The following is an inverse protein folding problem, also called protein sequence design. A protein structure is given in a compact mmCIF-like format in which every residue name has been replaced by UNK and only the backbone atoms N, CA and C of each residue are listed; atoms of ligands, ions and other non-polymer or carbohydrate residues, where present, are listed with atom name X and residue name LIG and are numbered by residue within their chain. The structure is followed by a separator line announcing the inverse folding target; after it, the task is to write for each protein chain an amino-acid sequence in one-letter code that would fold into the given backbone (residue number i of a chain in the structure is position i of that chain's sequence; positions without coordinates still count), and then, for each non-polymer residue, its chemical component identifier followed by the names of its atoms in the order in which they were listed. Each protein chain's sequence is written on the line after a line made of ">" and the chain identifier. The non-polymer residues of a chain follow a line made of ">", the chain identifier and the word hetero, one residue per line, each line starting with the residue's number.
data_IF_337621807880
#
_entry.id   IF_337621807880
#
_cell.length_a   1.000
_cell.length_b   1.000
_cell.length_c   1.000
_cell.angle_alpha   90.00
_cell.angle_beta   90.00
_cell.angle_gamma   90.00
#
_symmetry.space_group_name_H-M   'P 1'
#
loop_
_entity.id
_entity.type
_entity.pdbx_description
1 polymer ?
#
# COMPACT_ATOMS: atom_id res chain seq x y z
N UNK A 1 21.03 0.75 -16.05
CA UNK A 1 21.24 -0.38 -15.17
C UNK A 1 19.56 -0.74 -14.42
N UNK A 2 18.92 -1.95 -14.30
CA UNK A 2 18.58 -2.46 -13.64
C UNK A 2 18.17 -2.77 -11.84
N UNK A 3 17.01 -2.26 -11.63
CA UNK A 3 17.39 -2.56 -10.34
C UNK A 3 17.96 -4.02 -9.74
N UNK A 4 18.78 -3.87 -8.19
CA UNK A 4 18.87 -4.97 -8.17
C UNK A 4 18.37 -4.95 -6.75
N UNK A 5 17.48 -4.63 -5.94
CA UNK A 5 16.73 -4.84 -5.00
C UNK A 5 15.12 -5.02 -5.41
N UNK A 6 14.42 -5.66 -4.92
CA UNK A 6 13.22 -6.46 -5.30
C UNK A 6 12.63 -6.69 -3.73
N UNK A 7 10.95 -6.26 -3.52
CA UNK A 7 10.49 -6.12 -2.34
C UNK A 7 9.91 -8.07 -2.22
N UNK A 8 10.05 -8.49 -1.93
CA UNK A 8 9.04 -9.60 -1.64
C UNK A 8 8.25 -9.90 -1.11
N UNK A 9 7.31 -10.15 -1.37
CA UNK A 9 5.63 -10.23 -0.48
C UNK A 9 5.28 -11.66 -0.57
N UNK A 10 5.05 -11.94 0.82
CA UNK A 10 4.74 -13.26 1.01
C UNK A 10 2.98 -13.36 1.03
N UNK A 11 2.33 -14.38 0.12
CA UNK A 11 0.79 -14.91 -0.14
C UNK A 11 0.55 -16.32 0.33
N UNK A 12 -0.35 -16.30 0.35
CA UNK A 12 -1.03 -17.74 0.65
C UNK A 12 -1.69 -17.89 -0.36
N UNK A 13 -1.23 -18.28 -1.75
CA UNK A 13 -1.62 -18.70 -2.98
C UNK A 13 -2.82 -17.65 -3.75
N UNK A 14 -2.37 -16.34 -3.35
CA UNK A 14 -3.19 -15.71 -3.67
C UNK A 14 -2.39 -14.32 -4.48
N UNK A 15 -0.70 -14.42 -4.68
CA UNK A 15 -0.12 -13.74 -5.00
C UNK A 15 -0.36 -12.77 -6.99
N UNK A 16 -0.96 -13.67 -7.72
CA UNK A 16 -1.40 -13.19 -9.09
C UNK A 16 -2.72 -12.28 -8.61
N UNK A 17 -3.52 -12.56 -8.03
CA UNK A 17 -5.19 -11.48 -7.63
C UNK A 17 -4.18 -10.57 -7.15
N UNK A 18 -3.68 -10.36 -6.08
CA UNK A 18 -3.09 -9.01 -5.48
C UNK A 18 -2.37 -8.24 -5.91
N UNK A 19 -1.62 -9.01 -7.01
CA UNK A 19 -0.42 -8.01 -8.10
C UNK A 19 -1.62 -7.58 -9.20
N UNK A 20 -2.33 -8.25 -9.67
CA UNK A 20 -3.18 -7.80 -10.78
C UNK A 20 -4.66 -6.48 -9.98
N UNK A 21 -4.35 -6.65 -8.98
CA UNK A 21 -5.32 -5.58 -7.94
C UNK A 21 -4.67 -4.26 -7.92
N UNK A 22 -3.39 -4.58 -7.63
CA UNK A 22 -2.31 -3.23 -7.63
C UNK A 22 -2.00 -2.44 -8.78
N UNK A 23 -2.17 -3.19 -9.78
CA UNK A 23 -1.38 -2.79 -11.54
C UNK A 23 -2.98 -1.50 -11.68
N UNK A 24 -3.99 -2.45 -11.31
CA UNK A 24 -5.34 -1.85 -11.84
C UNK A 24 -5.83 -0.47 -10.82
N UNK A 25 -5.07 -0.80 -9.80
CA UNK A 25 -5.74 0.41 -8.72
C UNK A 25 -4.46 1.64 -8.75
N UNK A 26 -3.32 1.17 -8.79
CA UNK A 26 -1.80 2.39 -8.79
C UNK A 26 -1.08 2.79 -10.16
N UNK A 27 -1.12 4.24 -10.50
CA UNK A 27 0.06 4.04 -11.77
C UNK A 27 0.90 3.55 -11.61
N UNK A 28 1.50 3.80 -12.66
CA UNK A 28 2.78 3.33 -12.77
C UNK A 28 2.90 1.83 -12.30
N UNK A 29 1.62 0.99 -12.37
CA UNK A 29 2.56 -0.50 -11.95
C UNK A 29 1.78 -1.42 -12.79
N UNK A 30 2.23 -2.60 -12.70
CA UNK A 30 1.55 -3.83 -13.86
C UNK A 30 2.56 -5.27 -13.29
N UNK A 31 1.72 -5.69 -13.79
CA UNK A 31 1.85 -7.68 -13.60
C UNK A 31 2.71 -7.93 -14.63
N UNK A 32 3.94 -8.42 -14.12
CA UNK A 32 4.76 -8.97 -15.02
C UNK A 32 5.19 -10.52 -14.96
N UNK A 33 6.41 -11.49 -15.27
CA UNK A 33 6.10 -12.21 -15.22
C UNK A 33 5.99 -13.40 -13.75
N UNK A 34 5.07 -14.54 -14.35
CA UNK A 34 4.23 -15.72 -13.53
C UNK A 34 5.30 -16.69 -13.61
N UNK A 35 5.87 -17.27 -12.47
CA UNK A 35 6.46 -18.26 -12.56
C UNK A 35 5.88 -19.62 -12.10
N UNK A 36 5.57 -20.33 -12.71
CA UNK A 36 5.26 -21.98 -12.31
C UNK A 36 5.79 -22.71 -11.82
N UNK A 37 5.72 -23.07 -10.49
CA UNK A 37 7.06 -24.11 -10.05
C UNK A 37 7.61 -25.24 -10.54
N UNK A 38 8.73 -25.67 -11.00
CA UNK A 38 9.38 -26.28 -11.55
C UNK A 38 9.50 -27.75 -10.85
N UNK A 39 8.75 -28.26 -9.30
CA UNK A 39 9.18 -29.01 -8.45
C UNK A 39 7.78 -28.61 -7.35
N UNK A 40 7.65 -29.68 -7.03
CA UNK A 40 6.51 -29.62 -5.66
C UNK A 40 7.68 -28.89 -4.17
N UNK A 41 6.56 -27.58 -3.28
CA UNK A 41 7.08 -27.22 -3.23
C UNK A 41 6.53 -27.07 -1.31
N UNK A 42 6.94 -26.66 -0.41
CA UNK A 42 6.03 -26.56 0.85
C UNK A 42 4.94 -26.32 1.31
N UNK A 43 4.30 -25.61 0.27
CA UNK A 43 2.92 -25.17 0.02
C UNK A 43 2.13 -25.62 -1.40
N UNK A 44 2.66 -26.09 -2.07
CA UNK A 44 2.06 -26.82 -3.06
C UNK A 44 3.19 -27.44 -3.85
N UNK A 45 2.96 -27.51 -5.59
CA UNK A 45 3.37 -28.48 -6.37
C UNK A 45 3.53 -28.17 -8.03
N UNK A 46 4.69 -29.00 -7.92
CA UNK A 46 4.78 -28.53 -9.42
C UNK A 46 3.77 -27.81 -10.57
N UNK A 47 3.64 -26.85 -11.18
CA UNK A 47 3.08 -26.38 -12.06
C UNK A 47 2.36 -25.20 -11.13
N UNK A 48 2.06 -25.36 -10.48
CA UNK A 48 0.91 -24.26 -9.25
C UNK A 48 2.01 -22.80 -9.39
N UNK A 49 1.53 -21.38 -9.72
CA UNK A 49 2.14 -20.15 -9.20
C UNK A 49 2.77 -20.37 -8.06
N UNK A 50 4.04 -19.85 -8.27
CA UNK A 50 4.91 -19.96 -7.04
C UNK A 50 5.27 -18.49 -6.51
N UNK A 51 5.56 -17.51 -8.21
CA UNK A 51 6.27 -16.53 -8.22
C UNK A 51 5.36 -15.70 -9.03
N UNK A 52 5.25 -14.36 -8.79
CA UNK A 52 4.55 -13.61 -9.78
C UNK A 52 5.04 -11.94 -9.57
N UNK A 53 6.13 -11.46 -10.12
CA UNK A 53 6.35 -10.40 -10.89
C UNK A 53 5.38 -9.73 -11.23
N UNK A 54 5.51 -7.84 -10.41
CA UNK A 54 5.23 -6.64 -10.32
C UNK A 54 6.00 -5.68 -10.10
N UNK A 55 4.94 -4.56 -10.08
CA UNK A 55 5.47 -3.36 -9.93
C UNK A 55 4.35 -2.29 -9.12
N UNK A 56 4.74 -1.85 -8.42
CA UNK A 56 3.71 -0.70 -7.46
C UNK A 56 4.54 0.58 -7.47
N UNK A 57 3.77 1.58 -8.39
CA UNK A 57 4.34 2.43 -8.57
C UNK A 57 5.90 2.81 -8.64
N UNK A 58 5.93 2.05 -9.83
CA UNK A 58 7.71 1.69 -10.18
C UNK A 58 8.25 0.99 -9.35
N UNK A 59 8.15 0.63 -7.79
CA UNK A 59 8.79 0.06 -7.23
C UNK A 59 8.78 -1.57 -7.80
N UNK A 60 9.65 -2.27 -7.64
CA UNK A 60 9.75 -3.84 -8.51
C UNK A 60 9.35 -4.58 -6.98
N UNK A 61 8.36 -5.31 -7.38
CA UNK A 61 7.94 -6.31 -6.50
C UNK A 61 7.80 -7.89 -6.87
N UNK A 62 8.18 -8.93 -6.03
CA UNK A 62 8.11 -10.32 -5.85
C UNK A 62 6.65 -10.83 -4.97
N UNK A 63 5.65 -11.10 -5.67
CA UNK A 63 4.72 -11.95 -4.71
C UNK A 63 5.13 -13.27 -4.91
N UNK A 64 5.15 -14.30 -3.75
CA UNK A 64 5.49 -15.37 -3.08
C UNK A 64 4.41 -15.94 -2.85
N UNK A 65 3.81 -16.92 -3.66
CA UNK A 65 2.75 -17.76 -2.90
C UNK A 65 3.84 -19.17 -1.82
N UNK A 66 4.03 -18.87 -0.55
CA UNK A 66 4.78 -19.68 0.34
C UNK A 66 3.78 -20.71 1.20
N UNK A 67 2.34 -19.75 1.43
CA UNK A 67 1.51 -20.67 2.04
C UNK A 67 1.50 -19.70 3.04
N UNK A 68 0.75 -20.59 4.28
CA UNK A 68 -0.11 -19.89 5.12
C UNK A 68 0.68 -19.67 6.24
N UNK A 69 2.26 -19.63 6.48
CA UNK A 69 3.05 -19.95 7.61
C UNK A 69 2.93 -18.47 8.33
N UNK A 70 2.94 -17.37 7.30
CA UNK A 70 3.29 -15.71 7.40
C UNK A 70 1.81 -15.28 7.40
N UNK A 71 1.79 -13.76 8.04
CA UNK A 71 0.85 -12.89 7.52
C UNK A 71 1.70 -11.64 7.78
N UNK A 72 1.32 -10.52 6.85
CA UNK A 72 1.54 -9.00 7.00
C UNK A 72 1.14 -8.48 7.87
N UNK A 73 2.09 -7.67 8.67
CA UNK A 73 1.46 -6.69 10.04
C UNK A 73 1.96 -5.38 9.38
N UNK A 74 0.79 -4.75 10.03
CA UNK A 74 1.48 -2.84 10.15
C UNK A 74 3.07 -2.53 10.19
N UNK A 75 3.94 -3.46 10.52
CA UNK A 75 5.58 -3.67 10.57
C UNK A 75 5.90 -2.97 9.07
N UNK A 76 5.39 -3.32 7.92
CA UNK A 76 5.41 -2.74 6.95
C UNK A 76 4.36 -2.14 6.31
N UNK A 77 4.82 -1.09 5.92
CA UNK A 77 3.28 -0.61 4.71
C UNK A 77 4.22 0.25 3.65
N UNK A 78 3.20 0.05 2.16
CA UNK A 78 3.68 1.39 1.16
C UNK A 78 2.88 2.60 1.38
N UNK A 79 3.97 3.57 1.71
CA UNK A 79 3.39 5.02 1.94
C UNK A 79 3.00 5.48 0.56
N UNK A 80 1.95 5.84 0.05
CA UNK A 80 1.57 6.68 -1.27
C UNK A 80 1.14 8.15 -1.31
N UNK A 81 1.86 9.16 -1.83
CA UNK A 81 1.68 10.56 -1.65
C UNK A 81 0.44 10.18 -3.12
N UNK A 82 -0.76 11.24 -2.67
CA UNK A 82 -1.44 11.72 -3.41
C UNK A 82 -1.90 13.15 -3.92
N UNK A 83 -1.68 14.12 -4.55
CA UNK A 83 -1.82 15.13 -5.13
C UNK A 83 -3.28 15.86 -4.45
N UNK A 84 -4.74 15.10 -4.44
CA UNK A 84 -5.55 15.78 -3.92
C UNK A 84 -6.51 15.10 -2.96
N UNK A 85 -7.66 15.49 -2.72
CA UNK A 85 -8.68 14.53 -2.02
C UNK A 85 -9.31 13.94 -2.82
N UNK A 86 -9.43 13.66 -4.28
CA UNK A 86 -10.00 13.11 -5.56
C UNK A 86 -9.17 11.63 -5.41
N UNK A 87 -8.16 11.66 -5.26
CA UNK A 87 -7.29 10.47 -5.86
C UNK A 87 -6.84 9.83 -4.14
N UNK A 88 -7.16 10.58 -2.97
CA UNK A 88 -7.12 10.05 -1.94
C UNK A 88 -7.89 9.88 -1.97
N UNK A 89 -9.39 9.83 -2.19
CA UNK A 89 -10.75 8.77 -2.04
C UNK A 89 -10.49 7.92 -3.43
N UNK A 90 -10.37 8.29 -3.93
CA UNK A 90 -10.13 6.90 -5.00
C UNK A 90 -9.07 5.75 -4.55
N UNK A 91 -8.27 5.73 -4.08
CA UNK A 91 -7.49 5.14 -3.48
C UNK A 91 -7.49 4.30 -2.34
N UNK A 92 -8.34 4.93 -1.30
CA UNK A 92 -8.37 4.52 0.07
C UNK A 92 -9.60 3.44 -0.27
N UNK A 93 -10.94 4.15 -1.10
CA UNK A 93 -11.87 3.56 -1.13
C UNK A 93 -11.44 2.24 -1.92
N UNK A 94 -10.60 2.15 -3.43
CA UNK A 94 -10.71 1.14 -3.73
C UNK A 94 -10.24 -0.29 -2.80
N UNK A 95 -9.09 0.06 -1.81
CA UNK A 95 -8.69 -0.31 -0.99
C UNK A 95 -9.22 -1.08 0.46
N UNK A 96 -10.10 -0.34 0.87
CA UNK A 96 -11.20 -0.61 1.81
C UNK A 96 -12.28 -1.36 1.34
N UNK A 97 -12.68 -1.24 0.14
CA UNK A 97 -14.05 -1.18 -0.68
C UNK A 97 -13.71 -3.24 -1.58
N UNK A 98 -12.54 -3.52 -1.43
CA UNK A 98 -12.38 -4.61 -2.23
C UNK A 98 -11.67 -5.46 -0.79
N UNK A 99 -12.76 -5.72 0.27
CA UNK A 99 -12.42 -6.58 1.04
C UNK A 99 -11.13 -6.13 2.50
N UNK A 100 -10.57 -5.13 2.34
CA UNK A 100 -10.07 -4.34 3.12
C UNK A 100 -10.50 -3.87 4.57
N UNK A 101 -9.60 -3.18 5.24
CA UNK A 101 -9.80 -2.26 6.29
C UNK A 101 -9.87 -1.01 6.53
N UNK A 102 -10.11 -0.21 7.00
CA UNK A 102 -10.03 1.04 7.55
C UNK A 102 -8.87 1.26 8.66
N UNK A 103 -8.40 1.87 8.95
CA UNK A 103 -7.20 2.21 10.19
C UNK A 103 -7.01 3.45 10.36
N UNK A 104 -6.79 4.05 11.53
CA UNK A 104 -6.07 5.59 11.62
C UNK A 104 -5.18 6.14 10.96
N UNK A 105 -4.88 7.76 10.77
CA UNK A 105 -4.11 8.49 10.45
C UNK A 105 -3.39 7.91 8.90
N UNK A 106 -4.97 7.78 8.15
CA UNK A 106 -4.27 7.55 6.57
C UNK A 106 -3.78 6.18 6.49
N UNK A 107 -3.90 5.25 7.35
CA UNK A 107 -3.58 3.95 7.41
C UNK A 107 -5.10 3.07 6.80
N UNK A 108 -4.48 2.27 5.92
CA UNK A 108 -5.96 0.72 6.01
C UNK A 108 -5.09 -0.61 5.60
N UNK A 109 -5.21 -1.83 5.59
CA UNK A 109 -5.23 -2.67 5.06
C UNK A 109 -5.91 -3.18 3.85
N UNK A 110 -5.11 -3.83 3.03
CA UNK A 110 -6.02 -4.64 2.22
C UNK A 110 -6.76 -6.03 2.09
N UNK A 111 -7.04 -6.45 1.29
CA UNK A 111 -7.80 -7.79 1.87
C UNK A 111 -6.70 -9.13 1.79
N UNK A 112 -5.33 -8.63 1.35
CA UNK A 112 -4.72 -9.99 2.24
C UNK A 112 -3.54 -9.32 3.08
N UNK A 113 -4.04 -8.56 3.77
CA UNK A 113 -3.39 -7.66 5.46
C UNK A 113 -2.50 -6.84 5.04
N UNK A 114 -1.82 -6.27 3.82
CA UNK A 114 -0.70 -5.46 3.31
C UNK A 114 -0.80 -3.77 3.88
N UNK A 115 -0.30 -3.71 4.79
CA UNK A 115 -0.66 -2.03 4.99
C UNK A 115 -0.57 -1.53 4.38
N UNK A 116 -1.47 -0.42 3.82
CA UNK A 116 -1.32 1.22 3.16
C UNK A 116 -0.87 2.31 3.73
N UNK A 117 -0.21 3.40 3.03
CA UNK A 117 -0.48 5.08 4.34
C UNK A 117 -0.92 5.57 3.08
N UNK A 118 -2.21 5.64 2.97
CA UNK A 118 -2.69 6.62 1.75
C UNK A 118 -2.58 8.38 2.51
N UNK A 119 -1.42 9.01 1.56
CA UNK A 119 -0.60 10.00 2.78
C UNK A 119 -0.71 11.12 1.24
N UNK A 120 -1.89 12.28 2.15
CA UNK A 120 -2.23 13.52 0.85
C UNK A 120 -0.57 14.46 0.80
N UNK A 121 0.46 14.79 -0.05
CA UNK A 121 1.25 15.45 0.09
C UNK A 121 0.93 16.54 0.68
N UNK A 122 0.08 17.38 1.26
CA UNK A 122 -0.29 18.59 1.54
C UNK A 122 -0.02 18.28 3.35
N UNK A 123 -0.59 17.25 3.80
CA UNK A 123 -0.28 16.28 5.08
C UNK A 123 1.12 16.45 5.70
N UNK A 124 2.18 15.79 4.88
CA UNK A 124 3.43 15.76 4.94
C UNK A 124 4.55 16.90 4.77
N UNK A 125 4.01 17.83 4.08
CA UNK A 125 4.17 19.18 3.76
C UNK A 125 3.56 20.05 5.60
N UNK A 126 2.76 19.94 5.68
CA UNK A 126 2.19 20.76 7.20
C UNK A 126 3.01 20.08 7.91
N UNK A 127 2.68 18.85 8.54
CA UNK A 127 3.44 18.00 9.45
C UNK A 127 5.08 18.45 9.79
N UNK A 128 5.55 18.67 8.40
CA UNK A 128 7.19 19.23 8.40
C UNK A 128 7.25 20.42 8.11
N UNK A 129 6.22 21.36 8.71
CA UNK A 129 6.77 22.48 8.40
C UNK A 129 7.55 23.32 9.58
N UNK A 130 8.83 23.76 9.50
CA UNK A 130 9.35 24.30 10.39
C UNK A 130 8.75 25.48 11.64
N UNK A 131 7.18 26.04 11.62
CA UNK A 131 6.59 26.27 12.32
C UNK A 131 6.21 25.12 12.70
N UNK A 132 6.67 24.86 14.06
CA UNK A 132 6.36 23.71 15.23
C UNK A 132 4.84 23.60 15.60
N UNK A 133 4.65 25.05 16.27
CA UNK A 133 2.69 25.29 16.02
C UNK A 133 2.12 24.84 15.30
N UNK A 134 2.44 25.46 13.97
CA UNK A 134 1.15 24.77 12.73
C UNK A 134 1.33 23.71 12.60
N UNK A 135 2.48 23.09 12.58
CA UNK A 135 3.37 21.19 12.43
C UNK A 135 2.50 20.47 13.30
N UNK A 136 2.18 21.16 14.99
CA UNK A 136 1.32 20.31 15.54
C UNK A 136 -0.38 20.51 15.69
N UNK A 137 -1.09 21.65 15.02
CA UNK A 137 -2.01 21.54 14.72
C UNK A 137 -2.39 20.47 13.68
N UNK A 138 -1.81 20.63 12.63
CA UNK A 138 -2.07 19.65 11.28
C UNK A 138 -2.16 17.76 12.03
N UNK A 139 -0.78 17.58 12.24
CA UNK A 139 -0.70 16.76 13.18
C UNK A 139 -1.71 16.00 14.19
N UNK A 140 -2.08 16.91 15.00
CA UNK A 140 -3.28 16.57 15.55
C UNK A 140 -4.59 16.44 15.16
N UNK A 141 -4.72 17.25 14.39
CA UNK A 141 -6.17 17.29 13.10
C UNK A 141 -5.80 15.35 12.34
N UNK A 142 -4.85 14.60 12.17
CA UNK A 142 -4.78 13.90 11.33
C UNK A 142 -5.13 12.75 12.46
N UNK A 143 -4.64 12.54 14.16
CA UNK A 143 -4.81 11.73 15.18
C UNK A 143 -6.22 11.52 14.88
N UNK A 144 -7.06 12.51 14.49
CA UNK A 144 -8.53 11.94 14.79
C UNK A 144 -9.21 11.28 13.57
N UNK A 145 -8.32 11.53 12.51
CA UNK A 145 -8.78 10.78 11.11
C UNK A 145 -8.55 9.60 10.89
N UNK A 146 -9.38 8.51 9.87
CA UNK A 146 -9.34 7.76 9.75
C UNK A 146 -9.00 7.93 8.22
N UNK A 147 -9.66 8.24 7.01
CA UNK A 147 -9.19 9.02 5.53
C UNK A 147 -8.63 9.96 6.07
N UNK A 148 -7.63 10.48 5.49
CA UNK A 148 -7.57 12.12 5.51
C UNK A 148 -8.16 12.74 4.71
N UNK A 149 -8.72 13.77 5.35
CA UNK A 149 -9.53 14.82 4.79
C UNK A 149 -8.54 16.10 4.46
N UNK A 150 -7.74 16.56 3.38
CA UNK A 150 -7.18 17.37 2.92
C UNK A 150 -8.03 18.67 3.49
N UNK A 151 -8.92 19.13 3.34
CA UNK A 151 -9.43 20.10 3.98
C UNK A 151 -9.27 20.60 5.34
N UNK A 152 -9.63 20.11 6.05
CA UNK A 152 -9.10 19.60 7.20
C UNK A 152 -8.25 20.00 7.83
N UNK A 153 -6.91 18.98 7.28
CA UNK A 153 -5.64 19.24 7.08
C UNK A 153 -5.59 20.79 7.23
N UNK A 154 -5.41 21.28 6.19
CA UNK A 154 -5.09 22.85 5.80
C UNK A 154 -6.11 23.85 6.55
N UNK A 155 -6.86 23.77 6.83
CA UNK A 155 -7.51 24.51 7.87
C UNK A 155 -6.62 24.57 9.56
N UNK A 156 -6.20 23.36 9.90
CA UNK A 156 -5.67 22.94 11.20
C UNK A 156 -4.55 23.83 10.82
N UNK A 157 -3.61 23.14 9.91
CA UNK A 157 -2.20 24.27 9.44
C UNK A 157 -2.09 25.73 9.70
N UNK A 158 -3.31 26.44 8.92
CA UNK A 158 -3.44 27.84 8.62
C UNK A 158 -3.95 28.25 10.38
N UNK A 159 -4.46 27.43 10.73
CA UNK A 159 -5.20 28.04 12.41
C UNK A 159 -5.93 28.45 12.49
#
# INVERSE_FOLDING_TARGET
>A
MPPKTTLCLWFNGTALEAATFYAATFPDSAVGRVMHAPGDYPAGHQGDVLTVEFTVLGIPCLGLNGGPAFTHSEAFSFQIATDDQAETDRLWNAIVGNGGQESACGWCKDRWGLSWQITPRVLTQAINDPDRAAAKRAFDAMMGMRKIDVAAIEAAWRG
#
